data_IF_391622041746
#
_entry.id   IF_391622041746
#
_cell.length_a   1.000
_cell.length_b   1.000
_cell.length_c   1.000
_cell.angle_alpha   90.00
_cell.angle_beta   90.00
_cell.angle_gamma   90.00
#
_symmetry.space_group_name_H-M   'P 1'
#
loop_
_entity.id
_entity.type
_entity.pdbx_description
1 polymer ?
#
# COMPACT_ATOMS: atom_id res chain seq x y z
N UNK A 1 -3.08 -6.55 4.88
CA UNK A 1 -3.20 -7.43 6.08
C UNK A 1 -3.30 -6.86 7.16
N UNK A 2 -3.71 -7.27 8.58
CA UNK A 2 -3.32 -6.79 9.73
C UNK A 2 -1.55 -7.02 10.61
N UNK A 3 -1.57 -5.64 10.77
CA UNK A 3 -0.51 -5.10 11.15
C UNK A 3 0.77 -6.32 10.52
N UNK A 4 0.79 -6.05 9.47
CA UNK A 4 1.73 -7.03 8.61
C UNK A 4 2.87 -7.36 9.09
N UNK A 5 3.93 -5.98 8.85
CA UNK A 5 5.36 -6.10 9.26
C UNK A 5 5.12 -6.97 10.93
N UNK A 6 4.61 -6.21 11.81
CA UNK A 6 4.84 -7.39 13.38
C UNK A 6 4.46 -8.07 13.29
N UNK A 7 3.09 -8.62 12.57
CA UNK A 7 2.72 -10.31 12.70
C UNK A 7 3.80 -11.04 11.57
N UNK A 8 4.63 -11.22 10.84
CA UNK A 8 5.21 -11.86 10.13
C UNK A 8 6.32 -12.59 11.67
N UNK A 9 6.18 -13.87 10.86
CA UNK A 9 6.62 -15.27 12.06
C UNK A 9 8.23 -14.92 12.28
N UNK A 10 9.02 -15.51 12.50
CA UNK A 10 10.47 -15.15 12.32
C UNK A 10 10.69 -16.45 11.71
N UNK A 11 9.85 -17.94 12.77
CA UNK A 11 10.40 -19.39 11.85
C UNK A 11 9.80 -19.63 10.96
N UNK A 12 8.67 -18.97 10.47
CA UNK A 12 8.47 -19.25 8.86
C UNK A 12 9.12 -18.35 7.96
N UNK A 13 9.22 -17.44 8.42
CA UNK A 13 10.43 -16.41 7.49
C UNK A 13 11.65 -17.10 7.13
N UNK A 14 12.50 -17.56 8.19
CA UNK A 14 13.58 -18.02 8.06
C UNK A 14 13.64 -19.71 7.34
N UNK A 15 12.32 -20.73 7.12
CA UNK A 15 12.51 -21.17 6.72
C UNK A 15 11.90 -21.43 5.05
N UNK A 16 11.46 -20.01 5.07
CA UNK A 16 10.87 -20.02 3.78
C UNK A 16 12.75 -19.31 2.65
N UNK A 17 13.07 -18.63 3.69
CA UNK A 17 14.58 -18.25 2.82
C UNK A 17 15.05 -19.13 2.83
N UNK A 18 15.63 -20.56 3.85
CA UNK A 18 16.18 -21.89 3.65
C UNK A 18 16.39 -22.53 2.53
N UNK A 19 14.92 -22.42 2.14
CA UNK A 19 14.75 -23.32 0.60
C UNK A 19 15.60 -22.52 -0.82
N UNK A 20 15.70 -21.28 -0.60
CA UNK A 20 16.42 -20.67 -1.92
C UNK A 20 17.57 -20.70 -1.35
N UNK A 21 18.11 -20.32 -0.23
CA UNK A 21 19.49 -19.78 -0.07
C UNK A 21 20.09 -21.31 0.69
N UNK A 22 21.54 -21.31 0.69
CA UNK A 22 22.03 -22.62 1.02
C UNK A 22 23.50 -22.40 1.15
N UNK A 23 23.86 -20.50 1.09
CA UNK A 23 25.17 -20.74 1.71
C UNK A 23 25.05 -19.75 2.96
N UNK A 24 25.68 -21.00 4.33
CA UNK A 24 25.60 -21.02 5.30
C UNK A 24 26.12 -19.36 5.89
N UNK A 25 27.28 -18.79 5.81
CA UNK A 25 27.56 -17.26 6.07
C UNK A 25 26.39 -16.46 6.00
N UNK A 26 25.49 -16.78 4.92
CA UNK A 26 24.47 -16.08 4.31
C UNK A 26 23.12 -15.96 4.88
N UNK A 27 23.06 -17.63 5.73
CA UNK A 27 21.58 -17.92 6.29
C UNK A 27 22.16 -17.80 8.12
N UNK A 28 23.51 -17.64 8.35
CA UNK A 28 23.61 -17.36 10.10
C UNK A 28 23.26 -15.55 9.85
N UNK A 29 23.88 -14.60 8.72
CA UNK A 29 23.74 -13.31 8.85
C UNK A 29 21.95 -13.08 8.63
N UNK A 30 21.43 -13.66 7.92
CA UNK A 30 19.90 -13.62 7.99
C UNK A 30 18.87 -13.97 8.61
N UNK A 31 19.55 -15.18 9.55
CA UNK A 31 19.02 -15.42 10.90
C UNK A 31 19.07 -14.20 12.18
N UNK A 32 20.61 -13.97 12.11
CA UNK A 32 20.93 -13.01 13.06
C UNK A 32 19.73 -11.31 13.07
N UNK A 33 19.47 -11.08 11.89
CA UNK A 33 18.56 -9.94 11.09
C UNK A 33 17.62 -10.30 12.17
N UNK A 34 16.93 -11.36 11.11
CA UNK A 34 15.82 -11.80 11.64
C UNK A 34 15.03 -11.53 12.69
N UNK A 35 15.76 -12.83 13.54
CA UNK A 35 16.15 -12.42 14.58
C UNK A 35 16.23 -11.88 16.54
N UNK A 36 16.85 -10.41 15.28
CA UNK A 36 17.04 -9.52 16.29
C UNK A 36 15.90 -8.59 16.86
N UNK A 37 14.94 -8.87 16.63
CA UNK A 37 13.62 -8.34 17.58
C UNK A 37 12.86 -9.62 18.41
N UNK A 38 12.96 -9.39 19.92
CA UNK A 38 12.30 -10.47 20.53
C UNK A 38 10.82 -10.78 20.40
N UNK A 39 10.59 -11.60 20.70
CA UNK A 39 9.19 -12.32 20.83
C UNK A 39 8.46 -12.86 19.75
N UNK A 40 9.57 -13.28 18.92
CA UNK A 40 9.50 -14.56 17.43
C UNK A 40 8.36 -13.85 16.57
N UNK A 41 8.55 -13.04 16.39
CA UNK A 41 7.42 -12.27 15.27
C UNK A 41 8.13 -10.91 15.21
N UNK A 42 7.51 -10.18 14.45
CA UNK A 42 8.26 -8.46 13.83
C UNK A 42 9.38 -8.71 12.86
N UNK A 43 9.64 -8.10 12.15
CA UNK A 43 10.62 -7.83 10.94
C UNK A 43 10.78 -5.87 11.26
N UNK A 44 11.98 -5.93 12.05
CA UNK A 44 12.65 -4.76 12.17
C UNK A 44 11.90 -3.35 10.89
N UNK A 45 10.97 -2.55 11.52
CA UNK A 45 10.61 -1.68 10.41
C UNK A 45 11.66 -0.57 10.50
N UNK A 46 11.49 -0.39 9.05
CA UNK A 46 12.56 0.57 8.84
C UNK A 46 13.89 0.28 8.22
N UNK A 47 14.65 -0.92 7.71
CA UNK A 47 15.46 -1.80 7.20
C UNK A 47 14.92 -1.80 6.19
N UNK A 48 16.02 -1.72 4.74
CA UNK A 48 15.46 -2.09 3.75
C UNK A 48 15.53 -3.80 3.62
N UNK A 49 16.02 -4.22 4.33
CA UNK A 49 15.90 -5.77 4.35
C UNK A 49 14.04 -6.43 4.24
N UNK A 50 13.49 -5.30 5.86
CA UNK A 50 12.46 -5.58 5.97
C UNK A 50 11.52 -5.80 4.90
N UNK A 51 11.43 -4.72 3.78
CA UNK A 51 10.67 -4.83 3.07
C UNK A 51 10.69 -6.09 1.90
N UNK A 52 11.80 -6.63 1.87
CA UNK A 52 12.26 -7.34 1.09
C UNK A 52 11.71 -9.02 1.77
N UNK A 53 12.34 -8.80 2.96
CA UNK A 53 11.12 -9.57 3.58
C UNK A 53 9.92 -10.15 3.48
N UNK A 54 9.07 -8.99 3.97
CA UNK A 54 7.28 -8.73 3.35
C UNK A 54 6.94 -9.28 2.30
N UNK A 55 8.15 -9.13 0.92
CA UNK A 55 7.53 -9.71 -0.21
C UNK A 55 7.90 -10.78 -0.73
N UNK A 56 8.65 -11.56 0.16
CA UNK A 56 9.00 -13.10 0.06
C UNK A 56 8.41 -13.64 0.93
N UNK A 57 7.76 -13.38 1.69
CA UNK A 57 7.07 -13.88 3.14
C UNK A 57 5.81 -14.15 1.99
N UNK A 58 4.94 -13.07 1.25
CA UNK A 58 3.69 -13.10 1.14
C UNK A 58 3.57 -13.72 -0.89
N UNK A 59 5.16 -14.18 -1.08
CA UNK A 59 5.27 -14.74 -2.41
C UNK A 59 4.95 -16.63 -2.14
N UNK A 60 4.66 -16.28 -1.11
CA UNK A 60 4.12 -18.70 -0.74
C UNK A 60 2.27 -17.80 -0.98
N UNK A 61 1.92 -16.78 -0.67
CA UNK A 61 0.22 -16.69 -1.21
C UNK A 61 0.70 -16.45 -2.65
N UNK A 62 1.33 -15.62 -3.35
CA UNK A 62 1.21 -15.22 -5.06
C UNK A 62 1.40 -16.71 -5.63
N UNK A 63 2.45 -17.73 -5.00
CA UNK A 63 2.52 -18.62 -5.69
C UNK A 63 1.96 -20.10 -5.60
N UNK A 64 1.20 -19.59 -4.64
CA UNK A 64 -0.34 -20.77 -4.49
C UNK A 64 -1.14 -20.12 -5.47
N UNK A 65 -1.81 -18.82 -5.43
CA UNK A 65 -2.45 -18.07 -6.44
C UNK A 65 -2.22 -18.63 -7.65
N UNK A 66 -0.92 -18.12 -8.02
CA UNK A 66 -0.43 -18.33 -9.72
C UNK A 66 -0.65 -19.88 -10.38
N UNK A 67 -0.55 -20.51 -9.32
CA UNK A 67 0.16 -22.51 -9.61
C UNK A 67 -1.08 -23.11 -9.45
N UNK A 68 -1.52 -23.20 -8.49
CA UNK A 68 -2.62 -23.68 -7.53
C UNK A 68 -4.29 -23.44 -8.33
N UNK A 69 -4.58 -22.35 -8.31
CA UNK A 69 -5.93 -21.35 -9.01
C UNK A 69 -5.62 -20.96 -9.96
N UNK A 70 -4.63 -20.80 -10.51
CA UNK A 70 -4.64 -20.55 -12.19
C UNK A 70 -4.91 -18.85 -12.13
N UNK A 71 -4.75 -18.07 -11.04
CA UNK A 71 -5.54 -16.98 -11.53
C UNK A 71 -4.57 -15.86 -12.05
N UNK A 72 -5.83 -15.69 -13.17
CA UNK A 72 -5.16 -14.47 -14.21
C UNK A 72 -4.79 -13.23 -13.57
N UNK A 73 -5.89 -12.50 -13.00
CA UNK A 73 -6.37 -11.06 -12.98
C UNK A 73 -6.26 -10.53 -11.49
N UNK A 74 -4.36 -10.88 -10.64
CA UNK A 74 -3.98 -10.86 -9.52
C UNK A 74 -3.16 -9.79 -9.48
N UNK A 75 -2.90 -8.58 -8.61
CA UNK A 75 -2.39 -7.74 -8.51
C UNK A 75 -1.72 -7.24 -7.38
N UNK A 76 -0.49 -7.08 -6.30
CA UNK A 76 -0.23 -6.81 -4.86
C UNK A 76 1.06 -6.26 -5.33
N UNK A 77 0.53 -5.35 -4.35
CA UNK A 77 1.12 -4.10 -3.93
C UNK A 77 1.89 -4.34 -2.30
N UNK A 78 3.10 -4.56 -1.89
CA UNK A 78 3.19 -5.14 -0.53
C UNK A 78 2.08 -6.08 -0.08
N UNK A 79 1.50 -5.56 1.27
CA UNK A 79 0.48 -6.50 2.09
C UNK A 79 -0.89 -6.08 1.69
N UNK A 80 -1.11 -5.20 0.52
CA UNK A 80 -2.72 -5.16 0.00
C UNK A 80 -2.59 -5.84 -1.80
N UNK A 81 -3.54 -6.42 -1.93
CA UNK A 81 -4.19 -6.78 -2.98
C UNK A 81 -5.10 -7.23 -3.56
N UNK A 82 -5.59 -6.84 -4.68
CA UNK A 82 -7.05 -7.49 -5.46
C UNK A 82 -6.87 -7.99 -6.31
N UNK A 83 -7.86 -8.77 -6.49
CA UNK A 83 -8.05 -10.32 -7.43
C UNK A 83 -9.59 -9.90 -7.70
N UNK A 84 -9.77 -10.28 -9.37
CA UNK A 84 -10.65 -9.85 -9.90
C UNK A 84 -10.77 -11.32 -10.95
N UNK A 85 -11.95 -11.19 -11.16
CA UNK A 85 -13.08 -12.41 -11.52
C UNK A 85 -14.20 -12.11 -11.62
N UNK A 86 -15.11 -12.87 -13.17
CA UNK A 86 -16.48 -12.56 -13.06
C UNK A 86 -17.62 -13.21 -12.64
N UNK A 87 -16.92 -14.37 -11.84
CA UNK A 87 -18.19 -15.38 -10.67
C UNK A 87 -17.99 -14.79 -9.73
N UNK A 88 -18.90 -14.02 -8.86
CA UNK A 88 -18.93 -13.71 -7.52
C UNK A 88 -18.68 -15.13 -6.13
N UNK A 89 -19.37 -15.79 -6.83
CA UNK A 89 -19.33 -17.32 -6.02
C UNK A 89 -18.18 -17.86 -5.55
N UNK A 90 -17.20 -17.70 -7.34
CA UNK A 90 -15.57 -18.38 -7.16
C UNK A 90 -15.29 -17.21 -6.29
N UNK A 91 -15.25 -15.94 -6.39
CA UNK A 91 -14.46 -14.56 -5.50
C UNK A 91 -14.39 -15.10 -3.91
N UNK A 92 -15.88 -15.40 -3.31
CA UNK A 92 -16.60 -15.81 -2.23
C UNK A 92 -15.65 -17.13 -1.74
N UNK A 93 -15.37 -17.94 -2.28
CA UNK A 93 -14.81 -19.28 -2.14
C UNK A 93 -13.28 -18.82 -2.08
N UNK A 94 -13.03 -18.08 -3.18
CA UNK A 94 -11.66 -18.01 -3.09
C UNK A 94 -10.91 -17.55 -1.86
N UNK A 95 -11.80 -16.00 -1.23
CA UNK A 95 -11.56 -15.61 0.06
C UNK A 95 -11.60 -15.99 0.86
N UNK A 96 -12.35 -17.19 1.27
CA UNK A 96 -12.40 -18.39 2.32
C UNK A 96 -11.09 -19.22 2.23
N UNK A 97 -10.60 -19.63 0.72
CA UNK A 97 -9.68 -20.43 0.91
C UNK A 97 -8.14 -19.78 1.34
N UNK A 98 -8.14 -18.35 0.49
CA UNK A 98 -7.05 -17.15 1.39
C UNK A 98 -6.74 -16.89 2.61
N UNK A 99 -7.80 -17.02 3.36
CA UNK A 99 -7.95 -16.79 4.71
C UNK A 99 -7.28 -17.62 5.51
N UNK A 100 -8.29 -19.09 5.03
CA UNK A 100 -7.75 -20.12 5.47
C UNK A 100 -5.38 -20.27 5.43
N UNK A 101 -5.73 -19.97 3.91
CA UNK A 101 -4.03 -20.57 3.68
C UNK A 101 -3.27 -19.74 4.43
N UNK A 102 -3.70 -17.81 4.57
CA UNK A 102 -2.34 -17.24 5.23
C UNK A 102 -2.34 -17.45 6.96
N UNK A 103 -3.71 -17.57 7.24
CA UNK A 103 -3.93 -18.14 9.00
C UNK A 103 -2.72 -19.09 9.43
N UNK A 104 -3.04 -20.13 8.47
CA UNK A 104 -2.32 -21.73 8.56
C UNK A 104 -0.73 -21.96 7.95
N UNK A 105 -0.50 -21.37 7.18
CA UNK A 105 0.83 -21.70 6.70
C UNK A 105 1.62 -20.07 6.90
N UNK A 106 0.84 -19.12 7.38
CA UNK A 106 1.63 -17.95 7.35
C UNK A 106 1.41 -17.39 8.84
N UNK A 107 0.56 -17.32 9.81
CA UNK A 107 0.17 -16.76 10.95
C UNK A 107 0.03 -15.52 10.51
N UNK A 108 -0.86 -15.11 9.26
CA UNK A 108 -1.53 -14.01 9.29
C UNK A 108 -2.60 -14.01 9.33
N UNK A 109 -3.61 -12.57 9.37
CA UNK A 109 -4.97 -12.30 9.44
C UNK A 109 -5.42 -11.18 8.49
N UNK A 110 -6.59 -11.22 7.98
CA UNK A 110 -7.02 -10.19 7.08
C UNK A 110 -7.56 -8.77 8.12
N UNK A 111 -7.40 -7.56 7.86
CA UNK A 111 -7.52 -6.55 8.40
C UNK A 111 -8.93 -5.66 7.96
N UNK A 112 -8.86 -6.03 6.47
CA UNK A 112 -10.45 -5.38 5.75
C UNK A 112 -10.01 -5.97 4.33
N UNK A 113 -11.51 -6.49 3.76
CA UNK A 113 -11.83 -6.90 2.51
C UNK A 113 -13.29 -7.16 2.26
N UNK A 114 -13.34 -6.75 1.07
CA UNK A 114 -14.61 -6.55 0.44
C UNK A 114 -14.99 -7.11 -1.04
N UNK A 115 -15.84 -7.65 -1.26
CA UNK A 115 -16.44 -8.14 -2.83
C UNK A 115 -17.39 -7.16 -3.40
N UNK A 116 -16.52 -6.59 -4.65
CA UNK A 116 -17.80 -5.63 -5.23
C UNK A 116 -17.93 -5.81 -6.47
N UNK A 117 -18.55 -5.38 -7.72
CA UNK A 117 -18.77 -5.00 -8.66
C UNK A 117 -17.53 -3.94 -9.21
N UNK A 118 -16.45 -3.97 -10.31
CA UNK A 118 -15.60 -2.92 -10.35
C UNK A 118 -16.03 -1.98 -11.18
N UNK A 119 -17.81 -1.75 -11.28
CA UNK A 119 -18.37 -0.76 -11.70
C UNK A 119 -18.15 0.69 -10.76
N UNK A 120 -17.96 0.01 -9.25
CA UNK A 120 -18.65 1.17 -8.38
C UNK A 120 -16.78 2.01 -8.28
N UNK A 121 -15.95 1.42 -8.77
CA UNK A 121 -14.58 2.29 -8.70
C UNK A 121 -13.37 0.93 -7.65
N UNK A 122 -12.29 1.04 -7.78
CA UNK A 122 -11.60 -0.01 -6.98
C UNK A 122 -10.56 0.99 -6.00
N UNK A 123 -10.76 1.11 -5.10
CA UNK A 123 -9.68 1.63 -4.10
C UNK A 123 -8.21 1.17 -3.73
N UNK A 124 -7.61 1.11 -4.77
CA UNK A 124 -5.95 0.44 -4.33
C UNK A 124 -5.08 1.92 -4.52
N UNK A 125 -3.85 1.87 -3.37
CA UNK A 125 -2.74 2.80 -3.51
C UNK A 125 -2.66 4.35 -3.09
N UNK A 126 -4.17 4.56 -3.15
CA UNK A 126 -4.32 5.87 -2.78
C UNK A 126 -5.08 6.43 -4.22
N UNK A 127 -5.66 6.36 -5.08
CA UNK A 127 -6.50 5.97 -5.95
C UNK A 127 -7.33 4.91 -5.99
N UNK A 128 -8.69 5.36 -6.96
CA UNK A 128 -9.96 4.62 -7.28
C UNK A 128 -10.13 4.80 -8.58
N UNK A 129 -10.09 3.65 -8.88
CA UNK A 129 -9.85 2.78 -10.47
C UNK A 129 -11.38 2.79 -10.91
N UNK A 130 -11.72 3.24 -11.94
CA UNK A 130 -12.67 2.75 -12.43
C UNK A 130 -12.44 2.10 -13.91
N UNK A 131 -13.28 1.98 -14.87
CA UNK A 131 -13.03 0.92 -16.19
C UNK A 131 -12.00 2.44 -17.14
N UNK A 132 -12.86 3.51 -17.07
CA UNK A 132 -12.32 4.27 -17.95
C UNK A 132 -11.71 5.67 -17.72
N UNK A 133 -11.74 5.86 -16.47
CA UNK A 133 -10.82 6.93 -15.78
C UNK A 133 -10.33 6.27 -13.92
N UNK A 134 -9.54 7.31 -13.98
CA UNK A 134 -9.02 6.91 -12.14
C UNK A 134 -9.11 8.33 -11.40
N UNK A 135 -9.64 8.42 -10.37
CA UNK A 135 -10.10 9.27 -9.43
C UNK A 135 -9.57 9.50 -8.27
N UNK A 136 -8.57 10.31 -7.56
CA UNK A 136 -8.15 11.02 -6.38
C UNK A 136 -9.13 10.04 -4.68
N UNK A 137 -8.13 9.19 -4.39
CA UNK A 137 -9.16 8.64 -3.32
C UNK A 137 -9.82 9.97 -2.55
N UNK A 138 -11.21 9.53 -1.85
CA UNK A 138 -11.80 10.71 -1.45
C UNK A 138 -11.17 10.98 0.16
N UNK A 139 -10.57 10.08 0.71
CA UNK A 139 -9.72 10.59 1.71
C UNK A 139 -8.95 11.23 1.62
N UNK A 140 -8.19 11.06 0.69
CA UNK A 140 -6.88 12.21 -0.13
C UNK A 140 -7.00 13.15 -0.02
N UNK A 141 -8.28 13.52 -1.23
CA UNK A 141 -8.89 14.63 -1.59
C UNK A 141 -8.89 15.39 -0.37
N UNK A 142 -9.90 15.22 0.98
CA UNK A 142 -10.21 15.86 2.03
C UNK A 142 -8.68 16.30 2.23
N UNK A 143 -8.24 15.24 2.55
CA UNK A 143 -7.18 15.81 3.30
C UNK A 143 -6.32 16.88 2.89
N UNK A 144 -5.93 16.90 1.37
CA UNK A 144 -5.61 17.84 0.62
C UNK A 144 -6.19 18.93 0.80
N UNK A 145 -7.02 19.03 0.39
CA UNK A 145 -8.42 20.18 0.78
C UNK A 145 -8.74 21.06 2.04
N UNK A 146 -8.69 20.08 3.23
CA UNK A 146 -8.09 20.84 4.46
C UNK A 146 -6.63 21.21 4.86
N UNK A 147 -5.87 20.99 4.03
CA UNK A 147 -4.21 21.46 4.13
C UNK A 147 -4.32 22.73 3.29
N UNK A 148 -4.17 22.73 2.21
CA UNK A 148 -4.36 23.96 1.47
C UNK A 148 -5.46 24.93 1.95
N UNK A 149 -6.30 24.93 2.42
CA UNK A 149 -7.64 25.85 2.96
C UNK A 149 -6.88 26.67 4.05
N UNK A 150 -6.04 26.03 5.11
CA UNK A 150 -6.05 26.25 6.56
C UNK A 150 -4.05 27.03 6.29
N UNK A 151 -3.57 26.81 4.85
CA UNK A 151 -2.19 27.31 4.71
C UNK A 151 -2.07 28.81 4.49
N UNK A 152 -2.98 29.55 3.76
CA UNK A 152 -2.69 31.29 4.07
C UNK A 152 -2.81 31.53 4.64
N UNK A 153 -3.51 31.23 5.88
CA UNK A 153 -3.92 31.61 7.42
C UNK A 153 -2.32 31.24 8.22
N UNK A 154 -1.96 30.08 7.78
CA UNK A 154 -0.61 29.57 8.46
C UNK A 154 0.31 30.72 8.31
N UNK A 155 0.26 31.41 6.92
CA UNK A 155 1.66 31.47 5.89
C UNK A 155 1.36 33.14 6.47
N UNK A 156 0.30 33.83 7.09
CA UNK A 156 0.19 35.10 7.46
C UNK A 156 0.51 35.30 9.09
N UNK A 157 0.37 34.11 9.51
CA UNK A 157 0.64 33.85 11.05
C UNK A 157 2.02 33.57 11.19
N UNK A 158 2.96 33.26 10.27
CA UNK A 158 4.41 33.21 10.41
C UNK A 158 4.63 31.87 10.50
N UNK A 159 3.48 30.90 10.19
CA UNK A 159 3.82 29.55 11.28
C UNK A 159 4.49 28.55 10.17
N UNK A 160 4.44 28.98 8.61
CA UNK A 160 4.72 28.42 7.81
C UNK A 160 5.41 29.12 6.96
N UNK A 161 6.66 28.62 6.22
CA UNK A 161 7.89 29.00 5.07
C UNK A 161 6.66 29.06 4.20
N UNK A 162 7.28 30.03 2.91
CA UNK A 162 7.02 30.01 1.62
C UNK A 162 7.43 28.33 0.59
N UNK A 163 8.59 28.33 1.39
CA UNK A 163 8.92 26.82 0.44
C UNK A 163 7.97 25.83 1.30
N UNK A 164 7.67 25.42 2.55
CA UNK A 164 6.90 24.83 3.07
C UNK A 164 5.33 24.65 2.35
N UNK A 165 4.51 26.13 1.86
CA UNK A 165 3.47 26.06 0.86
C UNK A 165 3.80 25.46 -0.60
N UNK A 166 5.18 25.73 -1.47
CA UNK A 166 4.82 25.48 -2.57
C UNK A 166 5.52 24.01 -2.16
N UNK A 167 6.06 23.60 -1.46
CA UNK A 167 6.32 22.27 -1.34
C UNK A 167 5.01 21.06 -1.25
N UNK A 168 4.06 21.86 -0.24
CA UNK A 168 3.06 21.44 -0.54
C UNK A 168 1.71 21.57 -1.19
N UNK A 169 1.95 22.31 -2.44
CA UNK A 169 1.39 22.53 -3.19
C UNK A 169 1.90 21.61 -4.18
N UNK A 170 3.00 21.29 -5.10
CA UNK A 170 3.92 20.58 -5.65
C UNK A 170 3.34 19.02 -5.51
N UNK A 171 3.60 19.04 -4.04
CA UNK A 171 3.04 18.00 -3.36
C UNK A 171 1.68 17.21 -3.83
N UNK A 172 0.53 17.96 -3.79
CA UNK A 172 -0.69 17.86 -4.45
C UNK A 172 -0.90 18.19 -5.92
N UNK A 173 -0.16 18.76 -6.45
CA UNK A 173 0.69 18.21 -7.78
C UNK A 173 0.65 16.76 -8.88
N UNK A 174 1.52 16.35 -7.52
CA UNK A 174 2.20 14.90 -7.82
C UNK A 174 1.17 14.03 -7.45
N UNK A 175 0.23 13.99 -7.02
CA UNK A 175 -1.08 12.94 -6.69
C UNK A 175 -2.11 13.47 -8.06
N UNK A 176 -2.25 14.66 -8.31
CA UNK A 176 -3.59 14.69 -9.32
C UNK A 176 -2.93 14.63 -10.44
N UNK A 177 -1.64 14.37 -10.65
CA UNK A 177 -1.07 14.25 -12.17
C UNK A 177 -1.72 12.98 -12.63
N UNK A 178 -1.84 12.04 -11.99
CA UNK A 178 -2.02 10.39 -11.95
C UNK A 178 -3.48 10.21 -11.94
N UNK A 179 -4.22 11.16 -12.12
CA UNK A 179 -5.90 11.31 -11.57
C UNK A 179 -6.63 12.25 -12.64
N UNK A 180 -8.23 11.56 -13.43
CA UNK A 180 -8.16 12.63 -13.75
C UNK A 180 -9.13 13.24 -13.06
N UNK A 181 -8.05 14.96 -12.29
CA UNK A 181 -8.76 15.67 -11.56
C UNK A 181 -9.25 16.86 -12.00
N UNK A 182 -9.45 17.15 -12.94
CA UNK A 182 -9.49 18.50 -13.79
C UNK A 182 -10.62 19.65 -12.83
N UNK A 183 -11.77 18.71 -12.44
CA UNK A 183 -12.77 19.24 -11.29
C UNK A 183 -11.77 19.69 -10.04
N UNK A 184 -11.31 18.84 -10.23
CA UNK A 184 -10.79 18.74 -8.65
C UNK A 184 -9.88 19.93 -8.66
N UNK A 185 -9.01 20.29 -8.87
CA UNK A 185 -8.10 21.12 -9.47
C UNK A 185 -7.85 22.79 -9.34
N UNK A 186 -9.18 22.73 -10.48
CA UNK A 186 -10.05 24.07 -10.34
C UNK A 186 -10.68 24.39 -8.91
N UNK A 187 -11.83 23.30 -8.21
CA UNK A 187 -12.42 23.35 -7.31
C UNK A 187 -11.18 23.81 -6.09
N UNK A 188 -9.92 23.32 -5.93
CA UNK A 188 -9.04 23.71 -5.10
C UNK A 188 -8.11 25.37 -5.23
N UNK A 189 -8.27 25.80 -6.83
CA UNK A 189 -7.93 26.91 -6.88
C UNK A 189 -6.19 26.53 -6.64
N UNK A 190 -5.90 25.77 -7.37
CA UNK A 190 -4.39 25.54 -7.48
C UNK A 190 -3.66 26.43 -8.22
N UNK A 191 -4.25 27.15 -9.67
CA UNK A 191 -3.56 27.58 -10.19
C UNK A 191 -3.29 29.03 -10.06
N UNK A 192 -4.24 29.37 -8.77
CA UNK A 192 -4.35 30.62 -8.02
C UNK A 192 -3.11 30.13 -6.61
N UNK A 193 -3.08 29.74 -6.22
CA UNK A 193 -2.09 29.49 -5.26
C UNK A 193 -1.26 29.58 -5.89
N UNK A 194 -0.37 28.85 -6.94
CA UNK A 194 0.62 28.59 -7.63
C UNK A 194 1.32 29.93 -7.82
N UNK A 195 0.25 30.86 -8.69
CA UNK A 195 0.78 32.27 -9.10
C UNK A 195 1.10 33.27 -7.38
N UNK A 196 0.21 33.15 -6.39
CA UNK A 196 0.43 33.59 -5.53
C UNK A 196 1.95 33.33 -4.64
N UNK A 197 2.47 31.94 -4.29
CA UNK A 197 3.44 31.40 -4.06
C UNK A 197 4.52 31.01 -4.57
N UNK A 198 4.77 30.93 -6.32
CA UNK A 198 5.79 30.70 -6.97
C UNK A 198 6.69 31.72 -7.61
N UNK A 199 5.68 33.04 -7.03
CA UNK A 199 6.08 34.18 -8.39
C UNK A 199 7.03 34.80 -7.20
N UNK A 200 8.39 35.23 -7.26
CA UNK A 200 9.97 36.07 -6.70
C UNK A 200 10.53 34.79 -5.26
#
# INVERSE_FOLDING_TARGET
MSKFYPSIDHDIMYEIIKRKIKCKDTLWLLRDIIYSYGGGKNVPIGNYTSQWFGNLYLNELDQWLKHEWKIKHYIRYCDDFVLFHNDKQLLQKMKNEIEAFIAERLQLSFSRWSIFPVTQGVDFLGYRHFPDYILLRKSTTKRVQRRLQRMPQLFRDGKISREQVRSSIASTKGWLQWANAHHLSVSLRLAELERIYETV
#
